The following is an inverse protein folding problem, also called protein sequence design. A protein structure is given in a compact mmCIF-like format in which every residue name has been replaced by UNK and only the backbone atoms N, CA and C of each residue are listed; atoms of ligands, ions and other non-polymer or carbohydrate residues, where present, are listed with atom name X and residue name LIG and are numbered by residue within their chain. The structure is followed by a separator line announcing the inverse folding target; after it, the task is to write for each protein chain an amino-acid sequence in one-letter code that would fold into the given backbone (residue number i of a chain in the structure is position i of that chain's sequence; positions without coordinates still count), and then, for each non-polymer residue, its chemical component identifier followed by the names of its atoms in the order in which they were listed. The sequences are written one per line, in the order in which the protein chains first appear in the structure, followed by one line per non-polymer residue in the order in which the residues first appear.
data_IF_331358656975
#
_entry.id   IF_331358656975
#
_cell.length_a   1.000
_cell.length_b   1.000
_cell.length_c   1.000
_cell.angle_alpha   90.00
_cell.angle_beta   90.00
_cell.angle_gamma   90.00
#
_symmetry.space_group_name_H-M   'P 1'
#
loop_
_entity.id
_entity.type
_entity.pdbx_description
1 polymer ?
#
# COMPACT_ATOMS: atom_id res chain seq x y z
N UNK A 1 2.02 46.27 29.83
CA UNK A 1 2.61 45.92 27.99
C UNK A 1 3.06 44.30 27.82
N UNK A 2 2.46 43.34 28.05
CA UNK A 2 2.89 42.00 27.88
C UNK A 2 3.01 41.55 26.34
N UNK A 3 4.38 41.26 26.08
CA UNK A 3 5.11 40.95 24.89
C UNK A 3 4.44 39.97 24.15
N UNK A 4 3.28 39.83 23.00
CA UNK A 4 2.75 38.48 22.39
C UNK A 4 4.39 38.26 21.35
N UNK A 5 5.07 37.40 21.97
CA UNK A 5 6.05 36.87 20.94
C UNK A 5 5.31 36.15 20.18
N UNK A 6 5.63 36.19 18.92
CA UNK A 6 4.99 35.72 17.57
C UNK A 6 6.30 34.10 17.08
N UNK A 7 5.34 33.42 17.53
CA UNK A 7 5.43 31.69 17.43
C UNK A 7 5.24 31.55 16.24
N UNK A 8 6.55 31.02 15.24
CA UNK A 8 6.62 30.61 13.98
C UNK A 8 6.13 29.42 13.91
N UNK A 9 5.22 28.95 12.85
CA UNK A 9 4.67 27.58 12.36
C UNK A 9 5.13 26.07 12.42
N UNK A 10 6.84 26.65 12.24
CA UNK A 10 7.16 25.01 12.01
C UNK A 10 7.55 24.45 13.40
N UNK A 11 7.54 25.00 14.65
CA UNK A 11 7.44 24.83 15.84
C UNK A 11 6.30 24.30 16.93
N UNK A 12 5.51 24.21 16.08
CA UNK A 12 3.97 23.39 17.33
C UNK A 12 3.67 22.04 17.23
N UNK A 13 4.75 20.70 17.00
CA UNK A 13 4.40 19.90 17.58
C UNK A 13 5.37 19.16 18.89
N UNK A 14 6.27 19.56 19.05
CA UNK A 14 6.91 19.44 20.38
C UNK A 14 6.35 20.16 21.09
N UNK A 15 5.95 21.67 21.08
CA UNK A 15 5.26 22.22 22.58
C UNK A 15 4.24 21.37 23.12
N UNK A 16 2.91 20.80 22.52
CA UNK A 16 2.32 19.99 22.62
C UNK A 16 2.31 19.07 23.27
N UNK A 17 3.84 18.09 23.01
CA UNK A 17 3.98 16.75 23.90
C UNK A 17 4.48 17.72 25.30
N UNK A 18 4.91 18.34 25.05
CA UNK A 18 5.90 19.03 26.28
C UNK A 18 4.78 19.59 27.70
N UNK A 19 3.60 19.90 27.54
CA UNK A 19 2.47 20.53 27.88
C UNK A 19 1.99 19.34 27.89
N UNK A 20 1.44 18.29 27.41
CA UNK A 20 1.15 16.98 27.95
C UNK A 20 2.03 16.38 28.71
N UNK A 21 2.82 16.16 28.66
CA UNK A 21 3.65 14.95 30.03
C UNK A 21 3.74 16.22 30.97
N UNK A 22 3.77 17.73 31.00
CA UNK A 22 3.72 18.42 32.13
C UNK A 22 2.61 18.27 32.99
N UNK A 23 1.57 18.43 32.34
CA UNK A 23 -0.01 18.04 32.64
C UNK A 23 -0.26 16.56 33.79
N UNK A 24 0.19 15.75 32.65
CA UNK A 24 0.38 14.66 33.89
C UNK A 24 1.00 14.30 34.67
N UNK A 25 2.74 14.68 34.42
CA UNK A 25 2.94 14.69 35.56
C UNK A 25 2.61 15.54 37.22
N UNK A 26 1.81 16.39 36.77
CA UNK A 26 1.53 17.51 37.50
C UNK A 26 -0.04 17.00 38.87
N UNK A 27 -0.36 15.56 38.16
CA UNK A 27 -1.75 14.66 38.10
C UNK A 27 -1.21 14.12 39.80
N UNK A 28 -1.78 14.04 40.49
CA UNK A 28 -1.74 13.08 41.99
C UNK A 28 -1.24 11.49 41.56
N UNK A 29 -0.72 10.66 42.51
CA UNK A 29 -0.04 9.59 42.25
C UNK A 29 -1.14 8.60 42.19
N UNK A 30 -2.30 8.33 42.61
CA UNK A 30 -3.68 8.21 42.64
C UNK A 30 -4.38 7.98 41.23
N UNK A 31 -4.66 9.57 41.10
CA UNK A 31 -4.90 9.71 39.32
C UNK A 31 -4.24 9.01 38.40
N UNK A 32 -2.71 9.06 38.16
CA UNK A 32 -1.78 8.36 37.84
C UNK A 32 -2.07 6.76 37.41
N UNK A 33 -2.36 6.02 38.62
CA UNK A 33 -2.26 4.90 38.62
C UNK A 33 -3.75 4.57 38.08
N UNK A 34 -4.80 5.58 38.14
CA UNK A 34 -6.40 5.28 37.79
C UNK A 34 -6.05 5.38 36.24
N UNK A 35 -5.14 6.41 35.19
CA UNK A 35 -4.68 6.50 33.94
C UNK A 35 -3.91 5.41 33.58
N UNK A 36 -2.85 4.55 34.30
CA UNK A 36 -2.21 3.79 33.79
C UNK A 36 -3.06 2.95 33.47
N UNK A 37 -3.79 2.11 34.72
CA UNK A 37 -4.73 1.17 34.56
C UNK A 37 -6.11 1.36 33.54
N UNK A 38 -6.66 2.23 32.97
CA UNK A 38 -7.38 2.53 32.27
C UNK A 38 -6.74 2.36 30.42
N UNK A 39 -5.51 2.71 30.84
CA UNK A 39 -4.47 3.09 29.44
C UNK A 39 -4.43 1.14 28.97
N UNK A 40 -3.61 0.45 30.07
CA UNK A 40 -3.52 -1.05 30.11
C UNK A 40 -4.89 -1.54 29.74
N UNK A 41 -5.89 -1.29 30.56
CA UNK A 41 -7.18 -2.20 30.00
C UNK A 41 -7.47 -1.73 28.68
N UNK A 42 -7.47 -1.11 28.25
CA UNK A 42 -7.86 -0.19 27.03
C UNK A 42 -6.82 -1.23 25.65
N UNK A 43 -5.69 -0.53 25.94
CA UNK A 43 -4.75 -1.35 25.25
C UNK A 43 -4.79 -3.04 25.14
N UNK A 44 -5.38 -3.77 26.20
CA UNK A 44 -5.31 -5.57 26.19
C UNK A 44 -6.99 -5.37 25.85
N UNK A 45 -8.04 -5.07 25.63
CA UNK A 45 -8.80 -4.84 24.78
C UNK A 45 -8.77 -4.50 23.20
N UNK A 46 -7.96 -3.59 23.06
CA UNK A 46 -7.71 -3.78 21.68
C UNK A 46 -6.26 -4.87 20.97
N UNK A 47 -5.59 -5.23 22.06
CA UNK A 47 -5.34 -6.60 21.18
C UNK A 47 -6.09 -7.63 21.83
N UNK A 48 -6.77 -7.81 22.25
CA UNK A 48 -8.17 -9.27 22.38
C UNK A 48 -8.86 -8.63 20.98
N UNK A 49 -9.45 -7.36 20.68
CA UNK A 49 -10.17 -7.45 19.31
C UNK A 49 -9.45 -7.62 17.90
N UNK A 50 -8.16 -6.81 18.05
CA UNK A 50 -7.07 -7.15 17.15
C UNK A 50 -6.94 -8.93 17.07
N UNK A 51 -6.81 -9.56 17.79
CA UNK A 51 -6.40 -10.50 17.61
C UNK A 51 -7.75 -11.35 16.84
N UNK A 52 -8.98 -11.52 17.62
CA UNK A 52 -10.01 -11.79 17.27
C UNK A 52 -10.23 -11.51 15.58
N UNK A 53 -9.97 -10.19 15.56
CA UNK A 53 -9.91 -9.77 13.67
C UNK A 53 -9.45 -10.24 13.00
N UNK A 54 -8.08 -10.39 13.32
CA UNK A 54 -6.92 -11.21 12.29
C UNK A 54 -7.23 -12.70 11.76
N UNK A 55 -8.04 -13.42 13.10
CA UNK A 55 -8.35 -14.80 12.54
C UNK A 55 -9.72 -14.98 12.61
N UNK A 56 -10.71 -13.35 12.38
CA UNK A 56 -11.62 -13.60 11.72
C UNK A 56 -12.23 -13.98 10.18
N UNK A 57 -12.94 -14.75 9.85
CA UNK A 57 -13.30 -15.74 8.43
C UNK A 57 -13.40 -14.37 7.48
N UNK A 58 -12.56 -13.75 6.63
CA UNK A 58 -13.58 -12.98 5.11
C UNK A 58 -14.81 -13.04 5.00
N UNK A 59 -15.06 -11.97 4.50
CA UNK A 59 -16.72 -11.51 4.68
C UNK A 59 -17.04 -12.80 3.46
N UNK A 60 -17.97 -12.97 3.52
CA UNK A 60 -18.94 -13.64 1.98
C UNK A 60 -19.60 -12.73 1.64
N UNK A 61 -19.96 -11.58 2.26
CA UNK A 61 -20.99 -10.88 2.19
C UNK A 61 -20.36 -10.21 0.56
N UNK A 62 -21.22 -9.83 -0.89
CA UNK A 62 -20.51 -9.22 -1.69
C UNK A 62 -20.41 -8.01 -1.73
N UNK A 63 -21.31 -7.06 -0.53
CA UNK A 63 -21.21 -5.88 -0.57
C UNK A 63 -20.07 -5.26 0.60
N UNK A 64 -19.93 -6.53 0.88
CA UNK A 64 -18.14 -5.94 1.67
C UNK A 64 -17.27 -6.20 0.87
N UNK A 65 -16.87 -7.57 0.03
CA UNK A 65 -16.29 -7.91 -0.87
C UNK A 65 -16.02 -6.78 -2.03
N UNK A 66 -16.98 -5.76 -2.29
CA UNK A 66 -17.20 -4.88 -3.46
C UNK A 66 -16.23 -3.61 -2.64
N UNK A 67 -16.26 -3.23 -1.52
CA UNK A 67 -15.99 -2.40 -0.84
C UNK A 67 -13.99 -2.62 -0.41
N UNK A 68 -13.87 -3.62 -0.24
CA UNK A 68 -12.24 -4.09 0.06
C UNK A 68 -12.33 -4.17 -1.79
N UNK A 69 -12.61 -4.01 -2.81
CA UNK A 69 -12.30 -4.17 -4.26
C UNK A 69 -11.34 -3.00 -4.47
N UNK A 70 -12.51 -1.71 -4.30
CA UNK A 70 -12.70 -0.17 -4.65
C UNK A 70 -11.58 0.16 -3.41
N UNK A 71 -11.10 0.14 -2.23
CA UNK A 71 -10.36 0.38 -1.56
C UNK A 71 -9.01 -0.36 -1.58
N UNK A 72 -8.64 -1.14 -2.99
CA UNK A 72 -7.59 -1.85 -2.84
C UNK A 72 -6.51 -0.99 -3.36
N UNK A 73 -7.11 -0.13 -4.16
CA UNK A 73 -5.76 0.62 -4.98
C UNK A 73 -5.34 1.80 -3.80
N UNK A 74 -6.35 2.50 -2.66
CA UNK A 74 -5.84 3.44 -2.26
C UNK A 74 -5.57 2.99 -1.12
N UNK A 75 -5.22 1.47 -0.06
CA UNK A 75 -4.52 1.05 0.65
C UNK A 75 -3.15 0.29 -0.09
N UNK A 76 -3.24 -0.13 -1.60
CA UNK A 76 -1.47 -0.52 -2.08
C UNK A 76 -0.58 0.20 -2.23
N UNK A 77 -1.16 1.42 -2.69
CA UNK A 77 -0.40 2.64 -3.42
C UNK A 77 0.50 2.95 -2.61
N UNK A 78 0.23 3.69 -1.16
CA UNK A 78 1.43 4.01 -0.82
C UNK A 78 2.42 2.90 -0.37
N UNK A 79 2.34 1.42 -0.34
CA UNK A 79 3.40 0.39 -0.03
C UNK A 79 3.80 0.61 -1.14
N UNK A 80 3.06 0.59 -2.11
CA UNK A 80 3.96 0.30 -3.25
C UNK A 80 5.13 1.41 -3.52
N UNK A 81 4.69 2.65 -3.11
CA UNK A 81 5.51 4.11 -3.48
C UNK A 81 6.63 4.18 -2.40
N UNK A 82 6.49 3.37 -1.30
CA UNK A 82 7.93 3.10 -0.38
C UNK A 82 8.50 2.47 -0.90
N UNK A 83 8.47 0.89 -1.53
CA UNK A 83 9.10 -0.01 -2.06
C UNK A 83 9.86 0.92 -3.40
N UNK A 84 9.14 1.33 -4.28
CA UNK A 84 10.13 2.29 -4.95
C UNK A 84 10.62 3.35 -4.78
N UNK A 85 10.55 3.93 -3.62
CA UNK A 85 11.65 4.84 -3.19
C UNK A 85 12.60 4.32 -2.28
N UNK A 86 12.27 2.94 -2.09
CA UNK A 86 13.63 2.53 -1.37
C UNK A 86 14.21 1.83 -2.28
N UNK A 87 14.04 1.18 -3.37
CA UNK A 87 14.58 0.48 -3.97
C UNK A 87 15.43 1.32 -5.62
N UNK A 88 14.63 2.46 -5.68
CA UNK A 88 14.64 3.18 -6.95
C UNK A 88 13.85 2.65 -8.21
N UNK A 89 12.80 0.97 -8.08
CA UNK A 89 12.38 0.35 -9.03
C UNK A 89 11.52 1.10 -9.56
N UNK A 90 10.62 0.11 -10.26
CA UNK A 90 9.12 0.18 -10.60
C UNK A 90 7.96 -1.19 -10.45
N UNK A 91 7.08 -0.66 -9.55
CA UNK A 91 6.60 -1.41 -9.66
C UNK A 91 5.07 -1.61 -9.87
N UNK A 92 4.28 -2.28 -9.89
CA UNK A 92 3.02 -2.90 -11.23
C UNK A 92 2.42 -3.86 -10.08
N UNK A 93 1.52 -3.75 -9.36
CA UNK A 93 0.30 -4.63 -9.09
C UNK A 93 -0.25 -5.10 -9.62
N UNK A 94 -0.70 -6.33 -9.96
CA UNK A 94 -2.07 -6.97 -10.94
C UNK A 94 -2.92 -7.02 -10.63
N UNK A 95 -4.30 -7.45 -10.49
CA UNK A 95 -5.12 -8.03 -9.51
C UNK A 95 -6.39 -8.36 -10.36
N UNK A 96 -6.95 -9.02 -10.12
CA UNK A 96 -8.11 -9.75 -10.59
C UNK A 96 -8.41 -10.93 -10.26
N UNK A 97 -10.02 -10.69 -10.76
CA UNK A 97 -11.07 -11.39 -9.71
C UNK A 97 -12.34 -11.47 -10.22
N UNK A 98 -13.33 -12.37 -9.67
CA UNK A 98 -14.90 -11.91 -9.55
C UNK A 98 -15.74 -10.75 -9.48
N UNK A 99 -16.40 -9.81 -9.98
CA UNK A 99 -16.58 -8.79 -9.07
C UNK A 99 -18.23 -8.77 -8.86
N UNK A 100 -18.33 -8.65 -7.58
CA UNK A 100 -19.81 -8.95 -7.49
C UNK A 100 -20.56 -8.30 -7.60
N UNK A 101 -19.93 -6.66 -7.86
CA UNK A 101 -21.49 -5.68 -8.87
C UNK A 101 -21.20 -5.64 -10.01
N UNK A 102 -20.58 -6.53 -10.48
CA UNK A 102 -20.82 -6.13 -12.33
C UNK A 102 -20.84 -8.09 -12.65
N UNK A 103 -22.18 -8.90 -11.83
CA UNK A 103 -22.90 -10.22 -11.97
C UNK A 103 -21.78 -11.31 -11.67
N UNK A 104 -20.45 -10.74 -10.88
CA UNK A 104 -19.34 -12.09 -11.52
C UNK A 104 -19.01 -11.70 -12.44
N UNK A 105 -18.68 -11.05 -13.85
CA UNK A 105 -17.68 -10.86 -14.53
C UNK A 105 -16.75 -10.41 -13.86
N UNK A 106 -15.57 -11.50 -14.60
CA UNK A 106 -13.94 -11.09 -14.40
C UNK A 106 -13.40 -9.40 -14.52
N UNK A 107 -13.01 -8.73 -13.14
CA UNK A 107 -12.35 -7.90 -13.51
C UNK A 107 -10.59 -7.57 -13.17
N UNK A 108 -10.05 -6.91 -13.78
CA UNK A 108 -8.44 -6.83 -13.72
C UNK A 108 -8.22 -5.28 -12.93
N UNK A 109 -7.83 -5.29 -12.14
CA UNK A 109 -7.64 -3.80 -11.67
C UNK A 109 -5.82 -3.46 -11.82
N UNK A 110 -4.91 -2.90 -11.68
CA UNK A 110 -4.25 -2.64 -12.28
C UNK A 110 -3.48 -0.95 -11.59
N UNK A 111 -3.04 -1.11 -10.32
CA UNK A 111 -1.74 -0.59 -9.94
C UNK A 111 -0.40 -0.04 -10.08
N UNK A 112 -0.10 0.78 -10.74
CA UNK A 112 1.83 1.43 -10.64
C UNK A 112 2.46 2.24 -9.83
N UNK A 113 3.58 2.50 -9.16
CA UNK A 113 4.27 3.03 -8.54
C UNK A 113 5.44 3.58 -9.48
N UNK A 114 5.90 4.48 -9.65
CA UNK A 114 6.89 4.99 -10.12
C UNK A 114 6.80 5.70 -12.13
N UNK A 115 7.49 6.33 -11.86
CA UNK A 115 7.41 7.10 -13.08
C UNK A 115 8.68 7.21 -14.35
N UNK A 116 8.41 6.98 -15.45
CA UNK A 116 9.36 7.19 -16.30
C UNK A 116 10.65 8.80 -15.94
N UNK A 117 11.51 8.68 -16.60
CA UNK A 117 12.22 9.64 -16.33
C UNK A 117 12.12 10.82 -17.44
N UNK A 118 11.39 10.58 -18.30
CA UNK A 118 11.33 11.59 -19.49
C UNK A 118 10.44 12.63 -18.89
N UNK A 119 10.05 13.47 -20.04
CA UNK A 119 9.52 14.72 -19.92
C UNK A 119 7.66 14.28 -19.66
N UNK A 120 6.88 14.79 -18.94
CA UNK A 120 5.74 14.32 -18.07
C UNK A 120 5.73 13.11 -17.17
N UNK A 121 6.47 12.25 -16.95
CA UNK A 121 6.71 10.97 -16.26
C UNK A 121 5.77 9.77 -16.13
N UNK A 122 5.48 8.80 -17.13
CA UNK A 122 4.23 7.72 -17.41
C UNK A 122 4.72 7.16 -16.40
N UNK A 123 3.81 6.47 -16.06
CA UNK A 123 3.40 5.01 -15.30
C UNK A 123 4.01 4.07 -16.54
N UNK A 124 3.94 2.49 -16.03
CA UNK A 124 4.12 1.07 -16.70
C UNK A 124 3.13 1.66 -17.61
N UNK A 125 2.03 1.48 -17.29
CA UNK A 125 0.26 1.16 -17.99
C UNK A 125 0.42 2.42 -19.32
N UNK A 126 0.62 3.54 -18.30
CA UNK A 126 0.25 4.74 -19.29
C UNK A 126 1.35 4.91 -20.52
N UNK A 127 2.60 4.62 -20.43
CA UNK A 127 3.43 4.34 -21.00
C UNK A 127 3.54 3.20 -22.44
N UNK A 128 3.04 1.79 -21.68
CA UNK A 128 2.81 0.78 -22.80
C UNK A 128 1.29 0.14 -22.62
N UNK A 129 0.49 1.87 -23.15
CA UNK A 129 -1.08 0.81 -22.87
C UNK A 129 -1.36 0.16 -23.96
N UNK A 130 -1.06 0.09 -25.06
CA UNK A 130 -1.33 -0.44 -26.43
C UNK A 130 -0.56 -2.12 -25.97
N UNK A 131 0.56 -2.10 -25.67
CA UNK A 131 1.01 -3.89 -25.40
C UNK A 131 0.02 -4.10 -24.23
N UNK A 132 0.12 -3.15 -22.84
CA UNK A 132 -0.75 -3.97 -22.25
C UNK A 132 -2.09 -4.04 -22.07
N UNK A 133 -3.14 -3.45 -23.57
CA UNK A 133 -4.11 -4.04 -23.80
C UNK A 133 -4.17 -4.65 -24.10
N UNK A 134 -3.46 -5.00 -25.20
CA UNK A 134 -3.38 -6.40 -26.23
C UNK A 134 -2.63 -7.74 -26.20
N UNK A 135 -2.15 -7.74 -24.79
CA UNK A 135 -1.20 -8.43 -24.61
C UNK A 135 -1.19 -9.22 -22.98
N UNK A 136 -0.92 -7.93 -22.47
CA UNK A 136 -0.85 -7.97 -20.81
C UNK A 136 -2.59 -8.52 -20.11
N UNK A 137 -2.92 -7.90 -20.27
CA UNK A 137 -4.42 -8.09 -19.83
C UNK A 137 -5.31 -9.23 -20.44
N UNK A 138 -5.22 -9.72 -22.10
CA UNK A 138 -5.71 -10.83 -22.27
C UNK A 138 -5.01 -11.85 -21.29
N UNK A 139 -3.76 -12.74 -21.41
CA UNK A 139 -2.91 -13.09 -20.72
C UNK A 139 -3.76 -13.65 -19.80
N UNK A 140 -3.64 -12.25 -18.62
CA UNK A 140 -3.90 -12.38 -17.61
C UNK A 140 -5.64 -12.98 -17.32
N UNK A 141 -6.29 -12.26 -18.26
CA UNK A 141 -7.64 -12.86 -18.51
C UNK A 141 -7.53 -14.24 -18.66
N UNK A 142 -6.87 -14.73 -19.48
CA UNK A 142 -7.19 -16.44 -19.96
C UNK A 142 -6.26 -16.83 -18.53
N UNK A 143 -5.24 -16.44 -17.86
CA UNK A 143 -5.35 -17.25 -16.61
C UNK A 143 -6.53 -17.21 -15.38
N UNK A 144 -7.63 -15.83 -15.46
CA UNK A 144 -8.31 -15.79 -14.33
C UNK A 144 -9.20 -16.89 -14.59
N UNK A 145 -9.46 -17.00 -16.36
CA UNK A 145 -10.81 -18.02 -16.49
C UNK A 145 -10.36 -19.47 -15.89
N UNK A 146 -8.90 -20.18 -16.29
CA UNK A 146 -8.57 -21.08 -15.36
C UNK A 146 -8.77 -21.10 -14.31
N UNK A 147 -8.61 -20.08 -13.25
CA UNK A 147 -9.00 -20.05 -11.68
C UNK A 147 -9.77 -20.79 -11.35
N UNK A 148 -11.09 -19.33 -12.29
CA UNK A 148 -12.63 -19.25 -12.12
C UNK A 148 -13.37 -20.45 -13.00
N UNK A 149 -12.99 -21.43 -13.25
CA UNK A 149 -14.09 -22.22 -13.90
C UNK A 149 -15.37 -22.22 -13.71
N UNK A 150 -16.18 -22.61 -14.09
CA UNK A 150 -17.44 -21.85 -13.85
C UNK A 150 -18.32 -22.65 -12.73
N UNK A 151 -17.88 -23.41 -12.06
CA UNK A 151 -18.77 -24.84 -10.92
C UNK A 151 -17.66 -23.54 -9.84
N UNK A 152 -17.15 -23.11 -9.80
CA UNK A 152 -16.46 -21.94 -8.61
C UNK A 152 -17.39 -20.81 -8.54
N UNK A 153 -17.62 -20.33 -9.73
CA UNK A 153 -18.81 -19.08 -9.67
C UNK A 153 -19.82 -19.46 -9.42
N UNK A 154 -20.51 -20.40 -9.66
CA UNK A 154 -22.13 -20.88 -8.62
C UNK A 154 -22.32 -21.21 -7.26
N UNK A 155 -20.88 -21.75 -6.96
CA UNK A 155 -20.70 -22.12 -5.30
C UNK A 155 -20.43 -20.68 -4.29
N UNK A 156 -19.74 -19.46 -5.69
CA UNK A 156 -20.24 -18.20 -4.68
C UNK A 156 -21.03 -17.12 -5.51
N UNK A 157 -22.34 -17.90 -5.78
CA UNK A 157 -23.60 -17.29 -5.96
C UNK A 157 -23.66 -16.03 -7.03
N UNK A 158 -22.93 -16.12 -7.35
CA UNK A 158 -22.23 -15.44 -8.74
C UNK A 158 -22.63 -16.10 -10.21
N UNK A 159 -24.38 -16.01 -10.11
CA UNK A 159 -24.74 -16.40 -11.45
C UNK A 159 -24.58 -16.04 -13.24
N UNK A 160 -23.59 -16.43 -13.19
CA UNK A 160 -22.52 -16.50 -14.89
C UNK A 160 -23.77 -17.37 -16.08
N UNK A 161 -24.28 -16.55 -16.49
CA UNK A 161 -24.72 -17.56 -17.98
C UNK A 161 -23.70 -17.18 -18.65
N UNK A 162 -23.34 -18.46 -19.12
CA UNK A 162 -22.65 -18.56 -20.77
C UNK A 162 -20.79 -17.88 -20.67
N UNK A 163 -20.00 -19.19 -20.22
CA UNK A 163 -18.76 -19.20 -20.36
C UNK A 163 -18.46 -20.44 -21.24
N UNK A 164 -19.44 -20.72 -21.81
CA UNK A 164 -19.16 -22.22 -21.91
C UNK A 164 -18.38 -22.38 -23.68
N UNK A 165 -18.79 -21.21 -24.12
CA UNK A 165 -18.37 -21.71 -26.02
C UNK A 165 -16.92 -21.57 -26.47
N UNK A 166 -16.03 -21.17 -25.92
CA UNK A 166 -14.80 -21.23 -26.54
C UNK A 166 -13.15 -21.32 -26.16
N UNK A 167 -13.32 -22.47 -25.20
CA UNK A 167 -12.38 -23.31 -25.17
C UNK A 167 -11.71 -24.88 -25.78
N UNK A 168 -12.79 -24.84 -26.49
CA UNK A 168 -12.67 -26.39 -27.29
C UNK A 168 -11.64 -26.01 -28.38
N UNK A 169 -11.39 -24.77 -28.91
CA UNK A 169 -11.17 -23.80 -30.20
C UNK A 169 -8.98 -23.68 -30.09
N UNK A 170 -9.07 -23.65 -29.67
CA UNK A 170 -7.47 -23.68 -29.29
C UNK A 170 -6.05 -24.71 -28.93
N UNK A 171 -6.35 -25.55 -29.55
CA UNK A 171 -5.23 -26.64 -30.21
C UNK A 171 -5.06 -27.15 -31.11
N UNK A 172 -4.53 -25.82 -32.11
CA UNK A 172 -4.17 -26.01 -33.57
C UNK A 172 -2.60 -25.37 -33.51
N UNK A 173 -1.89 -25.96 -33.68
CA UNK A 173 -0.35 -25.08 -33.20
C UNK A 173 0.02 -24.63 -34.62
N UNK A 174 1.07 -23.31 -34.12
CA UNK A 174 2.22 -23.11 -35.09
C UNK A 174 2.64 -23.73 -35.97
N UNK A 175 1.97 -23.57 -37.42
CA UNK A 175 2.64 -24.13 -38.63
C UNK A 175 3.07 -22.91 -38.99
N UNK A 176 4.45 -22.85 -39.05
CA UNK A 176 5.50 -22.25 -40.05
C UNK A 176 4.69 -21.48 -41.47
N UNK A 177 5.41 -20.35 -40.99
CA UNK A 177 6.20 -19.19 -42.36
C UNK A 177 5.30 -19.43 -43.44
N UNK A 178 4.97 -18.45 -43.65
CA UNK A 178 4.37 -17.68 -44.93
C UNK A 178 4.30 -15.80 -45.11
N UNK A 179 5.04 -15.22 -45.23
CA UNK A 179 4.56 -13.41 -45.70
C UNK A 179 4.18 -13.56 -47.45
N UNK A 180 3.43 -13.22 -47.14
CA UNK A 180 2.13 -12.88 -48.03
C UNK A 180 1.06 -11.59 -47.81
N UNK A 181 1.78 -10.55 -48.46
CA UNK A 181 1.37 -9.22 -48.53
C UNK A 181 -0.11 -9.38 -49.43
N UNK A 182 -1.50 -8.63 -48.34
CA UNK A 182 -2.61 -8.46 -48.98
C UNK A 182 -3.04 -7.28 -48.73
N UNK A 183 -3.36 -6.50 -49.22
CA UNK A 183 -4.11 -4.93 -48.75
C UNK A 183 -5.74 -5.09 -48.79
N UNK A 184 -6.74 -4.53 -48.11
CA UNK A 184 -7.53 -3.95 -48.30
C UNK A 184 -8.35 -2.87 -47.32
N UNK A 185 -8.32 -1.94 -48.26
CA UNK A 185 -8.70 -0.46 -47.63
C UNK A 185 -10.30 -0.51 -46.58
N UNK A 186 -10.09 -0.20 -45.70
CA UNK A 186 -11.37 0.74 -44.86
C UNK A 186 -10.78 2.30 -44.39
N UNK A 187 -11.51 2.86 -45.28
CA UNK A 187 -11.36 4.17 -45.02
C UNK A 187 -12.23 4.83 -44.07
N UNK A 188 -11.36 6.28 -44.16
CA UNK A 188 -13.09 7.70 -42.79
C UNK A 188 -12.63 7.82 -41.52
N UNK A 189 -12.37 8.64 -40.57
CA UNK A 189 -12.79 9.82 -40.84
C UNK A 189 -11.87 10.67 -39.58
N UNK A 190 -11.24 11.83 -40.19
CA UNK A 190 -11.48 13.12 -39.56
C UNK A 190 -10.25 13.29 -38.22
N UNK A 191 -9.20 13.96 -39.14
CA UNK A 191 -8.30 14.74 -38.18
C UNK A 191 -8.72 16.57 -38.18
N UNK A 192 -8.75 17.29 -37.17
CA UNK A 192 -8.54 18.41 -36.60
C UNK A 192 -7.12 18.45 -35.84
N UNK A 193 -6.25 19.53 -36.97
CA UNK A 193 -5.04 19.93 -36.55
C UNK A 193 -5.36 20.91 -35.67
N UNK A 194 -4.27 20.28 -34.20
CA UNK A 194 -3.82 21.83 -33.61
C UNK A 194 -2.46 21.96 -33.66
N UNK A 195 -1.73 23.17 -33.53
CA UNK A 195 -0.51 23.46 -33.78
C UNK A 195 0.18 23.48 -32.72
N UNK A 196 1.50 23.24 -32.37
CA UNK A 196 2.38 23.13 -31.39
C UNK A 196 3.11 24.44 -31.31
N UNK A 197 3.07 24.87 -29.92
CA UNK A 197 3.58 26.21 -29.44
C UNK A 197 5.48 26.31 -29.95
N UNK A 198 6.03 27.19 -30.31
CA UNK A 198 7.32 27.78 -30.81
C UNK A 198 8.22 27.69 -28.77
N UNK A 199 8.52 26.16 -28.64
CA UNK A 199 10.13 26.60 -27.35
C UNK A 199 11.30 27.32 -27.91
N UNK A 200 11.17 28.38 -26.96
CA UNK A 200 12.14 29.54 -27.10
C UNK A 200 13.87 29.05 -26.58
N UNK A 201 14.61 29.01 -27.17
CA UNK A 201 15.97 28.45 -26.70
C UNK A 201 16.39 28.81 -25.19
N UNK A 202 17.11 27.72 -24.81
CA UNK A 202 17.50 27.45 -23.02
C UNK A 202 19.00 28.00 -23.19
N UNK A 203 19.81 29.26 -22.71
CA UNK A 203 20.64 29.75 -22.57
C UNK A 203 21.54 28.79 -21.43
N UNK A 204 22.32 28.31 -22.05
CA UNK A 204 23.81 27.57 -21.27
C UNK A 204 24.22 28.84 -19.98
N UNK A 205 24.16 28.20 -18.63
CA UNK A 205 25.17 28.85 -17.84
C UNK A 205 25.75 28.04 -16.88
N UNK A 206 27.01 28.57 -16.94
CA UNK A 206 28.47 27.86 -16.23
C UNK A 206 28.34 27.01 -15.21
N UNK A 207 29.16 25.61 -15.26
CA UNK A 207 29.49 25.25 -14.01
C UNK A 207 30.13 25.72 -12.57
N UNK A 208 29.88 25.64 -11.49
CA UNK A 208 30.38 25.73 -10.09
C UNK A 208 30.82 24.33 -9.71
N UNK A 209 31.81 24.84 -9.14
CA UNK A 209 32.59 23.41 -8.50
C UNK A 209 31.93 22.85 -6.88
N UNK A 210 32.36 21.33 -6.63
CA UNK A 210 31.49 21.08 -5.32
C UNK A 210 32.16 21.71 -4.04
N UNK A 211 32.10 21.90 -3.04
CA UNK A 211 32.24 21.64 -1.81
C UNK A 211 31.85 20.91 -1.02
N UNK A 212 33.06 19.98 -0.55
CA UNK A 212 32.82 18.52 0.07
C UNK A 212 31.71 18.56 1.71
N UNK A 213 31.24 17.50 1.54
CA UNK A 213 30.50 17.22 2.91
C UNK A 213 31.09 15.71 4.19
N UNK A 214 31.48 16.23 4.96
CA UNK A 214 31.74 15.68 6.27
C UNK A 214 30.79 14.60 6.15
N UNK A 215 31.00 13.29 6.25
CA UNK A 215 30.63 11.99 6.16
C UNK A 215 29.94 11.93 7.71
N UNK A 216 29.07 12.43 8.72
CA UNK A 216 28.30 11.80 9.98
C UNK A 216 27.60 10.41 9.26
N UNK A 217 27.92 9.89 10.29
CA UNK A 217 27.72 8.27 10.38
C UNK A 217 26.75 8.35 11.18
N UNK A 218 25.04 8.29 10.55
CA UNK A 218 23.61 8.70 11.25
C UNK A 218 23.51 6.69 11.25
N UNK A 219 23.66 5.94 11.48
CA UNK A 219 23.08 4.88 12.23
C UNK A 219 22.22 4.82 13.24
N UNK A 220 20.93 5.14 12.85
CA UNK A 220 19.82 5.24 14.03
C UNK A 220 19.67 3.49 14.85
N UNK A 221 19.93 3.31 16.05
CA UNK A 221 19.62 1.62 16.48
C UNK A 221 18.51 1.30 16.21
N UNK A 222 18.76 -0.08 15.86
CA UNK A 222 17.72 -0.88 14.95
C UNK A 222 16.79 -1.53 16.40
N UNK A 223 15.48 -1.59 16.14
CA UNK A 223 14.25 -1.67 17.02
C UNK A 223 14.60 -3.18 18.09
N UNK A 224 15.72 -4.08 17.31
CA UNK A 224 16.29 -5.21 18.61
C UNK A 224 17.19 -4.32 18.83
N UNK A 225 18.06 -3.57 19.44
CA UNK A 225 19.24 -2.82 20.25
C UNK A 225 18.27 -2.44 21.19
N UNK A 226 17.06 -1.57 20.85
CA UNK A 226 15.98 -1.22 21.89
C UNK A 226 15.49 -1.77 22.75
N UNK A 227 14.91 -2.72 22.31
CA UNK A 227 14.52 -4.34 23.09
C UNK A 227 15.71 -4.99 24.31
N UNK A 228 16.85 -4.82 23.46
CA UNK A 228 18.16 -5.47 24.61
C UNK A 228 18.55 -4.51 25.74
N UNK A 229 18.28 -3.02 25.28
CA UNK A 229 18.23 -2.58 26.40
C UNK A 229 17.39 -2.23 27.78
N UNK A 230 16.45 -2.93 27.21
CA UNK A 230 14.90 -2.55 28.32
C UNK A 230 15.39 -3.62 29.21
N UNK A 231 16.22 -5.12 28.77
CA UNK A 231 16.09 -6.25 29.81
C UNK A 231 16.88 -6.49 30.84
N UNK A 232 18.42 -5.24 30.71
CA UNK A 232 19.09 -5.15 31.63
C UNK A 232 18.59 -3.98 33.08
N UNK A 233 17.41 -3.90 33.14
CA UNK A 233 17.63 -2.66 33.94
C UNK A 233 16.23 -3.50 34.96
N UNK A 234 15.64 -4.84 34.90
CA UNK A 234 15.10 -5.57 35.53
C UNK A 234 15.37 -6.61 36.78
N UNK A 235 16.41 -6.64 37.01
CA UNK A 235 17.62 -7.37 37.18
C UNK A 235 17.38 -7.08 38.74
N UNK A 236 17.43 -6.14 39.30
CA UNK A 236 18.22 -5.66 40.30
C UNK A 236 17.40 -5.37 41.39
N UNK A 237 15.98 -5.71 41.80
CA UNK A 237 15.32 -5.19 43.27
C UNK A 237 14.50 -6.54 43.44
N UNK A 238 14.84 -7.20 43.59
CA UNK A 238 14.37 -8.56 44.11
C UNK A 238 14.88 -8.60 46.07
N UNK A 239 13.65 -7.29 46.47
CA UNK A 239 13.84 -7.90 48.03
C UNK A 239 13.03 -8.70 48.73
N UNK A 240 14.05 -10.00 48.70
CA UNK A 240 12.83 -11.48 49.22
C UNK A 240 12.19 -11.11 50.69
N UNK A 241 10.72 -10.66 51.32
CA UNK A 241 10.49 -10.81 52.38
C UNK A 241 10.26 -12.07 52.71
N UNK A 242 10.19 -12.80 53.56
CA UNK A 242 10.06 -13.88 54.08
C UNK A 242 8.46 -14.04 55.41
N UNK A 243 7.38 -14.77 54.13
CA UNK A 243 6.63 -14.78 55.23
C UNK A 243 6.28 -15.75 56.01
N UNK A 244 6.78 -15.44 57.32
CA UNK A 244 6.48 -16.76 58.59
C UNK A 244 5.35 -17.00 58.78
N UNK A 245 4.60 -18.03 58.66
CA UNK A 245 3.44 -18.59 59.21
C UNK A 245 3.38 -19.28 60.18
N UNK A 246 2.72 -18.78 61.24
CA UNK A 246 2.64 -19.30 62.60
C UNK A 246 1.23 -20.56 62.30
N UNK A 247 0.84 -21.36 63.09
CA UNK A 247 -0.07 -23.14 62.92
C UNK A 247 -0.56 -22.73 64.22
N UNK A 248 -1.29 -21.97 64.44
CA UNK A 248 -2.61 -21.77 65.98
C UNK A 248 -2.92 -23.53 65.86
N UNK A 249 -2.64 -23.54 67.63
CA UNK A 249 -3.69 -24.88 67.93
C UNK A 249 -4.76 -24.26 68.26
#
# INVERSE_FOLDING_TARGET
MVDQGEVSEKQKPGKHQSMQSNCYNALLDEEKKEWMKRSENKHTTALVEWEANKNRKASSDPIEIQKCIHNLSQFMHPILDQVVKATNGKLTLLWGGPEPIDRGHLNVISICSGKTLGPGGQNFIDSEKDLYRKVIEPMYARFLKKCYCLKALEELGLGLKECEATLADEVEGPNTVGSKASSSSTSLSMVTSTKPPKVKKSTIVKATKPLGHSRRPSSLPTLSQLLAAKSATVAQTGATVPVQIQPTS
#
